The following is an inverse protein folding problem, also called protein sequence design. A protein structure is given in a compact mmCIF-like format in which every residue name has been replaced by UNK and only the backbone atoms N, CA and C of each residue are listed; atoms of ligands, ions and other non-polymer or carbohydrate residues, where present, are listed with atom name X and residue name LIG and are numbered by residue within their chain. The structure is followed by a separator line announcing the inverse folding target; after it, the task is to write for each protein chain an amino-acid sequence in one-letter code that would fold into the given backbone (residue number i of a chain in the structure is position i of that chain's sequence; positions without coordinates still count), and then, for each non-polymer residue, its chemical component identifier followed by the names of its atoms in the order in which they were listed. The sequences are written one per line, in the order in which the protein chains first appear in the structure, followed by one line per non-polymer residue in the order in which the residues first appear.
data_IF_290036953851
#
_entry.id   IF_290036953851
#
_cell.length_a   1.000
_cell.length_b   1.000
_cell.length_c   1.000
_cell.angle_alpha   90.00
_cell.angle_beta   90.00
_cell.angle_gamma   90.00
#
_symmetry.space_group_name_H-M   'P 1'
#
loop_
_entity.id
_entity.type
_entity.pdbx_description
1 polymer ?
#
# COMPACT_ATOMS: atom_id res chain seq x y z
N UNK A 1 21.20 -35.45 10.99
CA UNK A 1 20.35 -35.57 10.25
C UNK A 1 19.43 -35.08 9.45
N UNK A 2 19.28 -35.38 8.23
CA UNK A 2 18.54 -33.98 7.04
C UNK A 2 17.09 -34.01 7.58
N UNK A 3 16.53 -32.67 7.49
CA UNK A 3 14.98 -32.86 7.72
C UNK A 3 14.39 -33.24 7.00
N UNK A 4 14.66 -33.83 5.70
CA UNK A 4 14.16 -34.39 4.68
C UNK A 4 13.97 -36.02 4.83
N UNK A 5 14.52 -36.42 6.01
CA UNK A 5 14.57 -38.05 6.17
C UNK A 5 13.89 -38.50 7.14
N UNK A 6 13.15 -37.20 7.78
CA UNK A 6 11.95 -37.31 8.60
C UNK A 6 10.33 -38.30 7.69
N UNK A 7 10.55 -39.23 8.75
CA UNK A 7 9.08 -40.55 8.01
C UNK A 7 8.10 -39.54 7.93
N UNK A 8 7.35 -38.37 8.74
CA UNK A 8 6.53 -37.79 8.86
C UNK A 8 6.70 -36.41 7.62
N UNK A 9 7.61 -36.27 7.08
CA UNK A 9 7.72 -35.50 5.75
C UNK A 9 8.22 -36.44 4.30
N UNK A 10 8.26 -37.19 4.66
CA UNK A 10 8.25 -38.69 3.37
C UNK A 10 6.62 -38.94 3.07
N UNK A 11 5.71 -39.31 4.43
CA UNK A 11 4.60 -39.45 4.24
C UNK A 11 3.60 -38.31 3.78
N UNK A 12 3.78 -36.92 4.20
CA UNK A 12 3.50 -36.06 3.94
C UNK A 12 3.98 -35.36 2.75
N UNK A 13 4.73 -35.78 1.70
CA UNK A 13 5.18 -35.67 0.28
C UNK A 13 4.13 -36.61 -0.33
N UNK A 14 3.82 -37.45 -0.10
CA UNK A 14 3.04 -38.84 -0.16
C UNK A 14 1.47 -38.70 -0.19
N UNK A 15 0.81 -38.06 0.66
CA UNK A 15 -0.48 -37.14 0.93
C UNK A 15 -0.17 -35.90 -0.39
N UNK A 16 0.64 -34.96 0.35
CA UNK A 16 0.83 -33.97 -0.83
C UNK A 16 0.57 -33.83 -2.34
N UNK A 17 0.38 -35.05 -3.07
CA UNK A 17 0.77 -35.26 -4.15
C UNK A 17 1.53 -34.58 -5.24
N UNK A 18 1.75 -34.63 -6.57
CA UNK A 18 2.44 -33.37 -7.41
C UNK A 18 1.88 -32.29 -7.03
N UNK A 19 2.89 -31.46 -7.17
CA UNK A 19 2.23 -29.96 -7.23
C UNK A 19 1.54 -29.52 -8.57
N UNK A 20 0.67 -29.70 -8.20
CA UNK A 20 -0.08 -28.99 -9.19
C UNK A 20 -0.19 -27.58 -9.30
N UNK A 21 0.63 -27.51 -10.79
CA UNK A 21 0.91 -26.26 -10.71
C UNK A 21 -0.65 -24.79 -11.14
N UNK A 22 -1.42 -25.95 -11.64
CA UNK A 22 -3.06 -24.84 -11.07
C UNK A 22 -2.93 -24.57 -9.71
N UNK A 23 -3.33 -25.60 -9.18
CA UNK A 23 -3.83 -25.12 -7.81
C UNK A 23 -2.84 -24.43 -6.99
N UNK A 24 -1.01 -24.31 -7.52
CA UNK A 24 -0.23 -22.97 -6.84
C UNK A 24 -0.77 -21.79 -7.41
N UNK A 25 -0.89 -21.55 -8.63
CA UNK A 25 -2.19 -20.56 -8.99
C UNK A 25 -2.62 -19.56 -8.64
N UNK A 26 -3.43 -20.53 -8.56
CA UNK A 26 -5.18 -20.26 -7.56
C UNK A 26 -4.65 -20.15 -6.16
N UNK A 27 -3.83 -20.36 -5.71
CA UNK A 27 -3.23 -20.36 -4.18
C UNK A 27 -2.34 -19.16 -3.72
N UNK A 28 -1.31 -19.03 -4.75
CA UNK A 28 -0.83 -17.69 -5.58
C UNK A 28 -1.66 -16.05 -5.60
N UNK A 29 -2.93 -16.51 -6.44
CA UNK A 29 -4.51 -15.17 -6.11
C UNK A 29 -4.61 -15.12 -4.88
N UNK A 30 -5.40 -16.09 -4.35
CA UNK A 30 -5.74 -16.27 -2.78
C UNK A 30 -4.84 -15.05 -1.97
N UNK A 31 -3.67 -15.57 -1.97
CA UNK A 31 -2.95 -15.23 -1.26
C UNK A 31 -2.44 -13.40 -1.53
N UNK A 32 -2.84 -13.25 -2.71
CA UNK A 32 -2.75 -11.87 -3.44
C UNK A 32 -3.51 -10.97 -2.90
N UNK A 33 -4.93 -11.52 -2.95
CA UNK A 33 -6.16 -10.88 -3.15
C UNK A 33 -6.20 -10.64 -1.40
N UNK A 34 -5.89 -11.72 -0.74
CA UNK A 34 -6.25 -11.78 1.21
C UNK A 34 -5.12 -10.70 1.24
N UNK A 35 -3.75 -10.83 0.80
CA UNK A 35 -3.00 -9.48 1.41
C UNK A 35 -3.35 -8.67 1.06
N UNK A 36 -4.15 -7.89 0.17
CA UNK A 36 -4.17 -6.81 -0.64
C UNK A 36 -5.60 -6.62 0.47
N UNK A 37 -6.78 -7.12 0.88
CA UNK A 37 -7.41 -6.85 1.58
C UNK A 37 -7.43 -6.72 3.27
N UNK A 38 -6.51 -7.47 3.24
CA UNK A 38 -6.04 -7.54 4.87
C UNK A 38 -5.40 -5.81 5.26
N UNK A 39 -4.11 -5.88 3.94
CA UNK A 39 -3.53 -4.47 4.05
C UNK A 39 -3.95 -3.40 4.08
N UNK A 40 -4.67 -3.15 3.37
CA UNK A 40 -6.04 -2.13 2.98
C UNK A 40 -6.98 -1.77 4.50
N UNK A 41 -7.41 -2.64 4.97
CA UNK A 41 -7.87 -2.83 5.98
C UNK A 41 -7.29 -2.06 7.01
N UNK A 42 -6.22 -2.73 7.49
CA UNK A 42 -5.50 -2.07 8.58
C UNK A 42 -4.91 -0.93 8.69
N UNK A 43 -4.20 -0.30 7.23
CA UNK A 43 -4.27 0.95 7.12
C UNK A 43 -5.56 2.06 7.41
N UNK A 44 -6.65 1.44 6.73
CA UNK A 44 -7.79 2.02 7.07
C UNK A 44 -7.90 2.18 8.78
N UNK A 45 -7.92 1.09 9.67
CA UNK A 45 -8.10 1.23 10.81
C UNK A 45 -6.44 1.92 11.32
N UNK A 46 -5.77 2.36 10.93
CA UNK A 46 -4.48 3.00 11.40
C UNK A 46 -4.76 4.45 11.41
N UNK A 47 -5.54 4.79 9.81
CA UNK A 47 -5.71 6.22 9.53
C UNK A 47 -6.60 6.66 10.35
N UNK A 48 -8.19 6.02 10.58
CA UNK A 48 -9.14 6.33 11.19
C UNK A 48 -8.53 6.85 12.98
N UNK A 49 -8.05 5.79 13.44
CA UNK A 49 -7.44 5.94 14.50
C UNK A 49 -6.47 7.66 14.93
N UNK A 50 -5.10 7.93 14.05
CA UNK A 50 -4.70 8.94 13.98
C UNK A 50 -5.61 10.10 13.57
N UNK A 51 -6.40 10.10 12.61
CA UNK A 51 -7.63 11.28 12.43
C UNK A 51 -8.31 11.22 13.71
N UNK A 52 -8.94 10.35 14.57
CA UNK A 52 -9.43 10.28 15.74
C UNK A 52 -9.07 11.01 16.60
N UNK A 53 -7.50 10.94 17.04
CA UNK A 53 -6.77 11.37 17.92
C UNK A 53 -6.70 12.67 17.83
N UNK A 54 -6.53 12.93 16.09
CA UNK A 54 -5.91 14.80 15.86
C UNK A 54 -7.19 15.33 16.01
N UNK A 55 -8.51 14.69 16.06
CA UNK A 55 -9.71 15.74 16.38
C UNK A 55 -9.99 15.97 17.80
N UNK A 56 -9.39 15.20 18.34
CA UNK A 56 -9.59 14.86 19.58
C UNK A 56 -8.56 16.14 20.46
N UNK A 57 -7.54 16.31 19.92
CA UNK A 57 -6.51 16.91 20.22
C UNK A 57 -7.08 18.83 19.39
N UNK A 58 -7.95 19.10 18.83
CA UNK A 58 -8.19 19.93 18.15
C UNK A 58 -9.16 20.47 19.80
N UNK A 59 -9.95 19.58 19.98
CA UNK A 59 -11.16 20.18 20.72
C UNK A 59 -10.70 19.83 21.91
N UNK A 60 -9.20 19.50 22.11
CA UNK A 60 -9.06 19.38 24.14
C UNK A 60 -8.34 20.78 24.40
N UNK A 61 -8.33 21.18 25.43
CA UNK A 61 -7.51 22.00 25.91
C UNK A 61 -6.28 22.10 26.02
N UNK A 62 -5.99 23.48 25.83
CA UNK A 62 -4.46 23.47 25.17
C UNK A 62 -3.12 22.68 25.85
N UNK A 63 -3.48 22.49 27.21
CA UNK A 63 -2.39 22.02 28.15
C UNK A 63 -2.35 20.88 27.95
N UNK A 64 -2.91 19.92 27.29
CA UNK A 64 -2.27 18.87 26.89
C UNK A 64 -1.47 18.36 25.45
N UNK A 65 -0.05 17.99 25.37
CA UNK A 65 0.88 17.72 24.24
C UNK A 65 0.19 17.11 23.22
N UNK A 66 0.52 17.32 21.82
CA UNK A 66 -0.57 16.00 20.93
C UNK A 66 0.40 15.28 20.69
N UNK A 67 -0.27 14.67 21.25
CA UNK A 67 0.54 12.68 21.36
C UNK A 67 -0.41 12.24 20.46
N UNK A 68 0.36 11.53 18.86
CA UNK A 68 0.10 11.25 17.88
C UNK A 68 -0.46 10.16 18.01
N UNK A 69 0.23 9.25 19.43
CA UNK A 69 0.42 8.10 19.67
C UNK A 69 -0.04 7.83 21.20
N UNK A 70 -1.11 7.27 21.76
CA UNK A 70 -1.11 7.60 22.95
C UNK A 70 0.14 6.49 23.91
N UNK A 71 1.06 5.75 23.25
CA UNK A 71 1.96 5.24 23.68
C UNK A 71 3.20 5.01 22.60
N UNK A 72 4.35 5.14 23.55
CA UNK A 72 5.59 4.96 22.51
C UNK A 72 5.66 3.31 22.19
N UNK A 73 4.69 2.52 23.05
CA UNK A 73 5.14 1.29 22.01
C UNK A 73 3.66 1.62 20.86
N UNK A 74 2.82 1.72 21.23
CA UNK A 74 1.74 1.69 20.14
C UNK A 74 2.58 2.29 18.49
N UNK A 75 3.20 3.48 19.01
CA UNK A 75 3.78 4.20 17.72
C UNK A 75 4.77 3.15 17.10
N UNK A 76 6.03 2.49 17.93
CA UNK A 76 6.41 1.09 17.52
C UNK A 76 5.48 0.16 16.70
N UNK A 77 4.41 -0.56 16.81
CA UNK A 77 3.19 -1.34 16.50
C UNK A 77 3.27 -0.51 15.75
N UNK A 78 2.85 0.49 15.18
CA UNK A 78 2.37 1.30 13.78
C UNK A 78 3.61 1.29 13.08
N UNK A 79 4.84 1.93 13.15
CA UNK A 79 6.24 1.63 12.49
C UNK A 79 5.96 0.40 12.04
N UNK A 80 6.05 -1.06 13.12
CA UNK A 80 6.78 -2.13 12.55
C UNK A 80 5.55 -2.54 11.41
N UNK A 81 4.54 -2.29 11.42
CA UNK A 81 3.52 -2.69 10.73
C UNK A 81 3.20 -1.58 8.92
N UNK A 82 3.76 -0.30 9.56
CA UNK A 82 4.02 0.00 8.17
C UNK A 82 5.62 -0.90 7.35
N UNK A 83 6.44 -0.97 7.84
CA UNK A 83 7.59 -1.47 7.54
C UNK A 83 7.42 -2.66 6.99
N UNK A 84 6.11 -3.40 7.24
CA UNK A 84 6.16 -4.65 7.05
C UNK A 84 5.33 -4.52 5.58
N UNK A 85 4.04 -3.70 5.66
CA UNK A 85 3.90 -3.39 4.53
C UNK A 85 4.12 -2.83 3.36
N UNK A 86 5.64 -2.64 3.40
CA UNK A 86 6.53 -1.56 2.48
C UNK A 86 7.34 -3.05 2.46
N UNK A 87 8.06 -3.35 2.75
CA UNK A 87 8.83 -5.09 2.41
C UNK A 87 7.63 -5.63 1.35
N UNK A 88 6.21 -5.93 1.97
CA UNK A 88 5.64 -6.93 1.17
C UNK A 88 5.20 -5.88 -0.29
N UNK A 89 5.46 -5.04 -0.21
CA UNK A 89 4.54 -4.00 -1.68
C UNK A 89 6.11 -4.20 -2.55
N UNK A 90 7.40 -4.20 -2.21
CA UNK A 90 8.34 -4.36 -2.86
C UNK A 90 9.07 -5.42 -3.41
N UNK A 91 8.07 -6.66 -2.26
CA UNK A 91 8.61 -8.58 -2.84
C UNK A 91 7.38 -8.55 -4.08
N UNK A 92 6.46 -7.95 -4.34
CA UNK A 92 5.14 -7.84 -4.66
C UNK A 92 5.59 -7.27 -6.49
N UNK A 93 6.07 -6.15 -6.36
CA UNK A 93 6.63 -5.10 -7.43
C UNK A 93 7.95 -6.20 -7.95
N UNK A 94 9.07 -6.72 -7.23
CA UNK A 94 9.97 -7.56 -7.82
C UNK A 94 9.25 -9.05 -8.25
N UNK A 95 8.39 -9.37 -7.71
CA UNK A 95 7.33 -10.76 -8.11
C UNK A 95 6.52 -10.81 -9.61
N UNK A 96 6.50 -9.16 -10.05
CA UNK A 96 5.66 -8.52 -11.29
C UNK A 96 4.29 -8.52 -11.09
N UNK A 97 3.77 -8.69 -9.89
CA UNK A 97 2.56 -8.73 -9.17
C UNK A 97 1.66 -7.67 -9.52
N UNK A 98 2.49 -6.29 -9.33
CA UNK A 98 2.06 -4.83 -9.70
C UNK A 98 2.27 -4.71 -11.38
N UNK A 99 3.53 -5.02 -12.34
CA UNK A 99 3.64 -4.79 -13.43
C UNK A 99 3.61 -6.12 -14.28
N UNK A 100 2.35 -6.40 -15.29
CA UNK A 100 2.43 -7.49 -16.21
C UNK A 100 3.08 -6.86 -17.45
N UNK A 101 4.82 -6.61 -17.25
CA UNK A 101 5.46 -5.82 -18.14
C UNK A 101 4.73 -4.95 -19.28
N UNK A 102 3.84 -4.41 -19.18
CA UNK A 102 3.40 -3.55 -19.88
C UNK A 102 3.86 -1.83 -19.97
N UNK A 103 4.51 -2.33 -18.89
CA UNK A 103 5.49 -0.38 -19.19
C UNK A 103 6.91 -0.47 -20.09
N UNK A 104 7.12 -1.60 -19.94
CA UNK A 104 8.31 -2.28 -20.51
C UNK A 104 7.98 -1.72 -22.15
N UNK A 105 6.83 -2.27 -22.39
CA UNK A 105 6.42 -2.01 -24.26
C UNK A 105 5.91 -0.04 -24.20
N UNK A 106 5.93 0.41 -23.54
CA UNK A 106 4.71 1.73 -24.02
C UNK A 106 6.45 2.75 -24.40
N UNK A 107 6.57 3.15 -25.87
CA UNK A 107 7.75 3.80 -26.26
C UNK A 107 7.93 5.46 -25.59
N UNK A 108 6.64 6.11 -25.29
CA UNK A 108 6.28 7.11 -24.17
C UNK A 108 5.99 7.08 -23.09
N UNK A 109 5.93 7.96 -22.09
CA UNK A 109 6.00 7.76 -20.91
C UNK A 109 4.14 8.22 -20.87
N UNK A 110 3.54 7.55 -20.21
CA UNK A 110 1.69 8.20 -20.62
C UNK A 110 1.81 8.65 -19.63
N UNK A 111 2.38 10.19 -19.35
CA UNK A 111 1.54 11.43 -18.46
C UNK A 111 0.11 11.49 -18.19
N UNK A 112 -0.64 11.35 -19.48
CA UNK A 112 -2.52 11.83 -19.07
C UNK A 112 -2.76 10.32 -18.27
N UNK A 113 -2.05 9.69 -18.47
CA UNK A 113 -3.23 8.50 -17.87
C UNK A 113 -2.35 8.29 -16.49
N UNK A 114 -1.12 8.51 -16.26
CA UNK A 114 -0.68 8.69 -14.99
C UNK A 114 -1.41 10.01 -14.13
N UNK A 115 -1.29 10.87 -14.76
CA UNK A 115 -2.56 12.18 -14.22
C UNK A 115 -3.80 11.41 -13.60
N UNK A 116 -4.50 10.83 -14.88
CA UNK A 116 -5.77 10.46 -14.74
C UNK A 116 -6.05 9.78 -12.84
N UNK A 117 -5.34 8.74 -13.22
CA UNK A 117 -5.37 8.06 -11.97
C UNK A 117 -4.80 8.23 -10.56
N UNK A 118 -3.71 9.26 -10.72
CA UNK A 118 -3.15 10.29 -10.04
C UNK A 118 -4.64 10.67 -9.42
N UNK A 119 -5.18 11.95 -10.40
CA UNK A 119 -6.46 12.58 -10.35
C UNK A 119 -7.23 12.02 -9.37
N UNK A 120 -8.03 10.85 -9.84
CA UNK A 120 -8.73 9.87 -9.33
C UNK A 120 -8.50 9.20 -7.80
N UNK A 121 -7.39 8.91 -7.82
CA UNK A 121 -6.85 8.32 -6.33
C UNK A 121 -7.06 9.96 -5.46
N UNK A 122 -6.21 10.98 -5.54
CA UNK A 122 -6.16 11.77 -4.89
C UNK A 122 -7.42 12.84 -4.81
N UNK A 123 -8.43 12.76 -5.61
CA UNK A 123 -9.88 13.02 -5.52
C UNK A 123 -10.97 12.06 -4.29
N UNK A 124 -10.74 10.48 -4.85
CA UNK A 124 -10.88 9.36 -4.00
C UNK A 124 -10.42 9.57 -2.64
N UNK A 125 -9.58 9.82 -2.50
CA UNK A 125 -8.92 10.41 -0.78
C UNK A 125 -8.91 11.20 -0.01
N UNK A 126 -9.36 12.27 -0.89
CA UNK A 126 -9.40 13.62 -0.11
C UNK A 126 -11.32 13.35 0.23
N UNK A 127 -12.36 12.58 -0.43
CA UNK A 127 -13.84 13.23 -0.31
C UNK A 127 -13.62 12.29 1.38
N UNK A 128 -12.99 10.64 1.10
CA UNK A 128 -13.09 9.67 2.06
C UNK A 128 -12.09 10.22 3.52
N UNK A 129 -10.85 11.19 3.22
CA UNK A 129 -10.28 11.75 4.65
C UNK A 129 -11.29 12.93 4.85
N UNK A 130 -11.82 14.00 4.02
CA UNK A 130 -12.78 14.64 4.28
C UNK A 130 -13.96 13.80 5.72
N UNK A 131 -14.71 12.77 4.63
CA UNK A 131 -15.77 12.48 5.32
C UNK A 131 -15.49 11.25 6.71
N UNK A 132 -14.09 10.55 6.80
CA UNK A 132 -13.77 9.91 7.94
C UNK A 132 -13.85 11.38 9.39
N UNK A 133 -12.99 12.50 9.00
CA UNK A 133 -12.58 13.70 9.51
C UNK A 133 -13.99 14.28 10.40
N UNK A 134 -15.08 14.24 9.48
CA UNK A 134 -16.65 14.69 10.21
C UNK A 134 -17.44 13.86 10.73
N UNK A 135 -17.31 12.51 10.12
CA UNK A 135 -17.34 11.40 11.22
C UNK A 135 -17.07 11.12 12.90
N UNK A 136 -15.34 11.62 12.68
CA UNK A 136 -14.90 11.70 13.83
C UNK A 136 -15.21 13.04 14.69
N UNK A 137 -15.52 13.88 13.97
CA UNK A 137 -15.31 15.37 15.10
C UNK A 137 -17.01 14.96 15.13
N UNK A 138 -17.94 14.38 14.94
CA UNK A 138 -19.42 14.37 15.09
C UNK A 138 -19.28 13.10 16.25
N UNK A 139 -18.30 12.61 16.35
CA UNK A 139 -18.62 11.44 17.58
C UNK A 139 -18.16 12.18 19.06
N UNK A 140 -17.34 13.29 18.75
CA UNK A 140 -16.65 14.21 19.99
C UNK A 140 -17.61 15.35 20.03
N UNK A 141 -18.31 15.84 19.17
CA UNK A 141 -18.84 17.20 19.08
C UNK A 141 -20.42 17.36 18.56
N UNK A 142 -21.14 18.19 19.46
CA UNK A 142 -22.68 18.12 18.62
C UNK A 142 -22.68 18.30 17.12
N UNK A 143 -23.31 17.89 16.36
CA UNK A 143 -23.66 18.45 14.91
C UNK A 143 -23.40 19.38 14.59
N UNK A 144 -24.17 20.84 15.15
CA UNK A 144 -23.70 22.40 15.14
C UNK A 144 -22.44 23.00 15.18
N UNK A 145 -21.75 22.35 16.11
CA UNK A 145 -19.98 22.79 16.27
C UNK A 145 -18.86 22.15 15.58
N UNK A 146 -19.22 21.06 14.27
CA UNK A 146 -18.57 20.22 13.63
C UNK A 146 -18.08 21.03 12.57
N UNK A 147 -16.82 21.26 12.69
CA UNK A 147 -15.87 22.19 11.50
C UNK A 147 -16.05 21.53 10.15
N UNK A 148 -17.13 21.56 10.01
CA UNK A 148 -17.20 20.97 8.34
C UNK A 148 -15.86 21.13 7.05
N UNK A 149 -16.15 23.31 6.90
CA UNK A 149 -15.16 23.64 5.92
C UNK A 149 -13.62 23.01 6.70
N UNK A 150 -13.38 22.88 7.92
CA UNK A 150 -11.79 23.04 8.19
C UNK A 150 -11.26 21.23 7.48
N UNK A 151 -12.63 20.44 7.72
CA UNK A 151 -12.68 18.91 7.73
C UNK A 151 -12.35 18.81 5.80
N UNK A 152 -12.80 19.75 5.32
CA UNK A 152 -13.02 19.84 3.55
C UNK A 152 -11.22 19.85 3.48
N UNK A 153 -11.13 21.67 3.94
CA UNK A 153 -9.95 21.76 3.14
C UNK A 153 -8.39 20.91 3.81
N UNK A 154 -8.42 20.48 4.79
CA UNK A 154 -7.90 18.78 5.66
C UNK A 154 -7.68 17.66 4.46
N UNK A 155 -9.26 17.49 4.32
CA UNK A 155 -9.14 16.59 2.95
C UNK A 155 -8.65 16.50 1.39
N UNK A 156 -9.16 17.95 1.02
CA UNK A 156 -8.26 18.45 0.05
C UNK A 156 -6.67 18.45 -0.10
N UNK A 157 -5.85 19.32 1.20
CA UNK A 157 -4.98 18.88 1.49
C UNK A 157 -4.03 17.49 1.36
N UNK A 158 -4.68 16.57 2.05
CA UNK A 158 -3.93 15.50 2.11
C UNK A 158 -4.34 14.42 0.83
N UNK A 159 -5.45 14.95 0.02
CA UNK A 159 -5.66 14.33 -0.87
C UNK A 159 -4.20 14.91 -2.36
N UNK A 160 -4.49 15.97 -2.41
CA UNK A 160 -3.25 16.51 -3.02
C UNK A 160 -1.75 15.78 -2.71
N UNK A 161 -1.35 15.58 -1.69
CA UNK A 161 -0.50 15.07 -1.30
C UNK A 161 -0.35 13.48 -2.09
N UNK A 162 -1.44 12.86 -1.87
CA UNK A 162 -1.81 11.33 -2.47
C UNK A 162 -1.97 11.41 -3.80
N UNK A 163 -2.08 12.87 -4.37
CA UNK A 163 -2.03 13.24 -6.15
C UNK A 163 -0.47 12.79 -6.51
N UNK A 164 0.44 13.56 -5.28
CA UNK A 164 1.62 13.77 -5.86
C UNK A 164 2.41 12.21 -6.13
N UNK A 165 2.22 11.95 -4.43
CA UNK A 165 2.80 10.53 -4.18
C UNK A 165 2.54 9.68 -5.45
N UNK A 166 1.44 9.53 -5.36
CA UNK A 166 0.77 8.38 -6.65
C UNK A 166 1.92 8.75 -7.74
N UNK A 167 1.65 9.46 -8.25
CA UNK A 167 2.39 10.18 -9.42
C UNK A 167 3.78 9.86 -9.29
N UNK A 168 4.21 10.21 -8.51
CA UNK A 168 5.56 10.09 -8.10
C UNK A 168 6.14 8.74 -8.06
N UNK A 169 5.10 7.85 -7.76
CA UNK A 169 5.35 6.42 -7.53
C UNK A 169 5.03 6.21 -8.81
N UNK A 170 4.21 6.36 -9.38
CA UNK A 170 3.99 5.98 -11.17
C UNK A 170 5.01 5.89 -12.34
N UNK A 171 5.76 7.42 -11.58
CA UNK A 171 6.99 7.68 -12.80
C UNK A 171 7.80 7.03 -12.52
N UNK A 172 8.32 6.71 -10.94
CA UNK A 172 9.21 5.67 -10.56
C UNK A 172 9.52 4.28 -10.43
N UNK A 173 8.12 3.56 -10.64
CA UNK A 173 8.10 2.39 -11.01
C UNK A 173 8.11 2.00 -13.30
N UNK A 174 7.83 3.33 -13.78
CA UNK A 174 7.50 3.36 -15.08
C UNK A 174 9.52 3.29 -15.36
N UNK A 175 9.98 4.22 -14.84
CA UNK A 175 11.22 4.45 -15.02
C UNK A 175 12.37 3.33 -14.67
N UNK A 176 12.18 2.41 -13.60
CA UNK A 176 12.82 1.60 -12.94
C UNK A 176 12.08 0.29 -14.15
N UNK A 177 11.16 -0.31 -14.49
CA UNK A 177 10.93 -0.99 -15.52
C UNK A 177 11.66 -0.78 -16.68
N UNK A 178 11.98 0.58 -17.06
CA UNK A 178 12.68 0.75 -18.53
C UNK A 178 14.42 0.62 -18.45
N UNK A 179 14.58 0.77 -17.13
CA UNK A 179 16.24 0.16 -16.76
C UNK A 179 16.45 -1.02 -16.49
N UNK A 180 15.32 -2.01 -15.91
CA UNK A 180 15.46 -3.10 -15.99
C UNK A 180 15.35 -3.91 -17.34
N UNK A 181 14.67 -3.28 -18.18
CA UNK A 181 14.22 -3.77 -19.84
C UNK A 181 15.91 -3.43 -20.58
N UNK A 182 16.39 -2.49 -20.62
CA UNK A 182 17.91 -1.64 -20.63
C UNK A 182 19.15 -2.85 -20.17
N UNK A 183 18.98 -3.30 -19.16
CA UNK A 183 20.43 -4.42 -18.40
C UNK A 183 19.93 -5.34 -19.05
N UNK A 184 18.73 -6.15 -19.56
CA UNK A 184 18.23 -7.57 -20.29
C UNK A 184 19.21 -7.44 -21.46
N UNK A 185 18.39 -6.18 -21.99
CA UNK A 185 18.92 -6.20 -23.79
C UNK A 185 20.38 -5.98 -23.57
N UNK A 186 21.25 -5.66 -22.48
CA UNK A 186 22.71 -5.66 -22.65
C UNK A 186 23.11 -7.07 -22.23
N UNK A 187 22.68 -8.10 -21.44
CA UNK A 187 23.13 -9.04 -21.01
C UNK A 187 22.72 -10.01 -22.70
N UNK A 188 21.64 -9.54 -23.15
CA UNK A 188 21.53 -10.60 -24.29
C UNK A 188 22.30 -10.43 -25.55
N UNK A 189 22.46 -9.06 -25.53
CA UNK A 189 23.74 -8.51 -26.85
C UNK A 189 25.06 -9.48 -26.15
N UNK A 190 25.27 -9.16 -24.86
CA UNK A 190 26.52 -9.68 -24.42
C UNK A 190 26.82 -11.04 -24.44
N UNK A 191 25.38 -11.97 -24.87
CA UNK A 191 25.72 -13.30 -24.56
C UNK A 191 25.46 -13.95 -26.41
N UNK A 192 25.21 -13.34 -27.00
CA UNK A 192 25.08 -13.56 -28.45
C UNK A 192 26.36 -13.40 -28.73
N UNK A 193 27.28 -12.28 -28.25
CA UNK A 193 28.75 -12.53 -28.56
C UNK A 193 30.02 -13.54 -28.06
N UNK A 194 29.32 -14.35 -27.72
CA UNK A 194 30.19 -15.61 -27.20
C UNK A 194 30.18 -16.94 -27.98
#
# INVERSE_FOLDING_TARGET
MKYEDLKIVQKWREYAGPKDERLEAENAKIYKIGFVLLSFGMLMIFFYQFIARQVTWVHSDASEMPHGFATPFEAAMYLWLVLVMLICAGLQTRKGYVDTNRFGQTEHLPVGYFLLVSGLSGAAFALVIAAMRCIAEAQIVPLESVFWLANLVTGVFCGATIFAATFAVLCATFFTAKRRRAKLEAELDSSDDI
#
